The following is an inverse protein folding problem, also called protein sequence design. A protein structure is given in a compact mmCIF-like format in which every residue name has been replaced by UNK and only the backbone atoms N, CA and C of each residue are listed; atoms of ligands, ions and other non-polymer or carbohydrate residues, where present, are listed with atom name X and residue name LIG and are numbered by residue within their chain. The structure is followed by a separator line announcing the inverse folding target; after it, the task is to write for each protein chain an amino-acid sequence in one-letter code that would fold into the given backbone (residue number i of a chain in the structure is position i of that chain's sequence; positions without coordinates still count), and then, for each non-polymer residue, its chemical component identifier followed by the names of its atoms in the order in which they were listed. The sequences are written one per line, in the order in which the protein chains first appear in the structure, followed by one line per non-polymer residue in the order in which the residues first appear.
data_IF_055459933086
#
_entry.id   IF_055459933086
#
_cell.length_a   1.000
_cell.length_b   1.000
_cell.length_c   1.000
_cell.angle_alpha   90.00
_cell.angle_beta   90.00
_cell.angle_gamma   90.00
#
_symmetry.space_group_name_H-M   'P 1'
#
loop_
_entity.id
_entity.type
_entity.pdbx_description
1 polymer ?
#
# COMPACT_ATOMS: atom_id res chain seq x y z
N UNK A 1 16.33 -0.77 13.79
CA UNK A 1 16.09 -1.39 14.24
C UNK A 1 16.03 -2.06 14.18
N UNK A 2 16.63 -2.25 14.35
CA UNK A 2 16.94 -2.91 14.04
C UNK A 2 16.77 -3.43 15.27
N UNK A 3 17.06 -3.93 15.82
CA UNK A 3 16.31 -4.04 16.56
C UNK A 3 15.52 -3.87 16.90
N UNK A 4 15.46 -2.79 16.86
CA UNK A 4 13.95 -2.40 17.67
C UNK A 4 13.59 -2.70 16.52
N UNK A 5 13.25 -3.25 15.29
CA UNK A 5 12.75 -4.41 14.78
C UNK A 5 12.42 -5.60 15.26
N UNK A 6 13.17 -6.21 15.96
CA UNK A 6 12.67 -7.18 16.30
C UNK A 6 11.86 -7.49 17.23
N UNK A 7 12.47 -6.26 18.13
CA UNK A 7 11.28 -5.90 19.44
C UNK A 7 9.78 -5.86 18.92
N UNK A 8 9.58 -5.16 18.35
CA UNK A 8 8.56 -4.44 17.80
C UNK A 8 7.51 -5.70 16.83
N UNK A 9 8.09 -6.27 16.19
CA UNK A 9 7.28 -7.37 15.63
C UNK A 9 7.22 -8.76 16.37
N UNK A 10 7.64 -8.90 17.86
CA UNK A 10 6.97 -9.89 18.87
C UNK A 10 5.88 -8.92 19.21
N UNK A 11 6.01 -7.88 19.24
CA UNK A 11 5.07 -7.33 20.20
C UNK A 11 3.72 -7.23 19.11
N UNK A 12 3.94 -6.59 18.04
CA UNK A 12 3.19 -6.71 17.37
C UNK A 12 1.59 -8.04 17.05
N UNK A 13 2.70 -8.83 17.24
CA UNK A 13 1.97 -10.30 16.81
C UNK A 13 1.22 -10.45 18.18
N UNK A 14 1.53 -10.09 19.15
CA UNK A 14 0.53 -10.12 20.56
C UNK A 14 -0.52 -9.35 20.39
N UNK A 15 -0.25 -7.67 20.02
CA UNK A 15 -0.78 -7.06 19.91
C UNK A 15 -2.25 -6.25 18.98
N UNK A 16 -2.11 -7.23 18.06
CA UNK A 16 -2.91 -6.39 17.16
C UNK A 16 -2.09 -5.58 16.50
N UNK A 17 -1.51 -5.61 15.44
CA UNK A 17 -1.29 -5.55 14.38
C UNK A 17 -1.38 -3.96 14.05
N UNK A 18 -2.79 -3.98 13.37
CA UNK A 18 -3.31 -2.54 13.49
C UNK A 18 -2.86 -1.47 14.35
N UNK A 19 -2.75 -1.53 15.36
CA UNK A 19 -2.13 -0.66 16.70
C UNK A 19 -0.61 0.01 16.17
N UNK A 20 -0.08 -0.63 15.35
CA UNK A 20 1.33 -0.02 14.94
C UNK A 20 1.33 0.45 13.61
N UNK A 21 0.48 0.04 12.79
CA UNK A 21 0.26 0.68 11.38
C UNK A 21 0.28 2.04 11.31
N UNK A 22 1.68 2.70 9.91
CA UNK A 22 2.09 3.69 10.26
C UNK A 22 0.71 4.68 9.41
N UNK A 23 0.63 6.27 9.70
CA UNK A 23 -0.13 6.66 8.83
C UNK A 23 -0.23 6.54 7.52
N UNK A 24 -0.99 6.98 6.53
CA UNK A 24 -1.58 6.46 5.38
C UNK A 24 -0.56 7.31 4.91
N UNK A 25 -0.49 8.33 4.89
CA UNK A 25 1.33 9.18 4.21
C UNK A 25 2.14 8.28 3.95
N UNK A 26 2.70 7.74 5.31
CA UNK A 26 3.83 6.85 5.27
C UNK A 26 3.91 5.80 4.41
N UNK A 27 2.58 4.97 4.37
CA UNK A 27 2.00 3.86 3.91
C UNK A 27 2.52 4.02 2.14
N UNK A 28 2.05 5.38 1.86
CA UNK A 28 2.08 6.04 0.57
C UNK A 28 2.81 6.03 -0.29
N UNK A 29 4.45 6.70 0.90
CA UNK A 29 6.05 6.71 0.66
C UNK A 29 6.23 5.09 0.50
N UNK A 30 5.79 4.41 1.16
CA UNK A 30 6.60 3.27 1.30
C UNK A 30 6.23 2.50 -0.17
N UNK A 31 4.82 2.28 -0.30
CA UNK A 31 4.49 1.15 -1.53
C UNK A 31 4.78 2.32 -2.88
N UNK A 32 5.23 3.66 -2.94
CA UNK A 32 5.35 4.14 -4.37
C UNK A 32 7.37 3.49 -3.98
N UNK A 33 8.16 3.70 -2.97
CA UNK A 33 9.37 3.63 -3.33
C UNK A 33 9.45 2.11 -4.06
N UNK A 34 8.70 0.98 -3.08
CA UNK A 34 8.59 -0.19 -3.31
C UNK A 34 8.57 -0.72 -4.51
N UNK A 35 7.11 0.36 -5.22
CA UNK A 35 7.14 -0.02 -6.88
C UNK A 35 8.04 0.38 -7.55
N UNK A 36 8.94 1.51 -7.51
CA UNK A 36 9.64 2.18 -8.09
C UNK A 36 10.83 1.09 -8.66
N UNK A 37 11.21 0.33 -7.06
CA UNK A 37 12.22 -0.09 -7.20
C UNK A 37 12.22 -1.64 -7.63
N UNK A 38 10.68 -2.04 -8.04
CA UNK A 38 10.83 -3.09 -8.08
C UNK A 38 10.91 -3.05 -9.91
N UNK A 39 10.25 -2.36 -10.28
CA UNK A 39 10.20 -1.73 -11.67
C UNK A 39 11.97 -1.63 -12.42
N UNK A 40 12.59 -0.95 -11.49
CA UNK A 40 13.70 -0.38 -11.86
C UNK A 40 14.64 -2.13 -11.74
N UNK A 41 14.10 -3.23 -10.77
CA UNK A 41 15.27 -4.33 -10.82
C UNK A 41 14.80 -5.38 -11.79
N UNK A 42 13.56 -5.32 -12.13
CA UNK A 42 13.14 -6.12 -12.87
C UNK A 42 12.60 -6.05 -14.09
N UNK A 43 12.63 -4.50 -14.26
CA UNK A 43 12.20 -4.15 -16.08
C UNK A 43 10.85 -3.76 -15.89
N UNK A 44 10.37 -3.19 -16.78
CA UNK A 44 9.01 -2.66 -16.50
C UNK A 44 8.14 -3.54 -16.79
N UNK A 45 8.25 -4.54 -17.92
CA UNK A 45 7.09 -5.20 -18.01
C UNK A 45 7.22 -6.39 -16.65
N UNK A 46 8.13 -6.83 -16.57
CA UNK A 46 8.36 -8.25 -15.14
C UNK A 46 8.20 -7.49 -14.44
N UNK A 47 8.65 -5.95 -13.67
CA UNK A 47 8.40 -5.31 -12.87
C UNK A 47 7.01 -5.47 -12.21
N UNK A 48 6.31 -4.99 -13.36
CA UNK A 48 4.80 -4.38 -13.25
C UNK A 48 4.07 -6.16 -12.51
N UNK A 49 4.42 -6.86 -13.22
CA UNK A 49 3.32 -8.23 -12.44
C UNK A 49 4.03 -8.43 -11.25
N UNK A 50 5.82 -8.27 -10.78
CA UNK A 50 6.13 -8.42 -9.15
C UNK A 50 5.26 -7.69 -8.60
N UNK A 51 5.38 -6.14 -9.29
CA UNK A 51 4.17 -5.06 -8.36
C UNK A 51 2.75 -5.45 -7.80
N UNK A 52 2.16 -6.16 -8.76
CA UNK A 52 0.97 -6.18 -8.56
C UNK A 52 0.56 -6.77 -6.99
N UNK A 53 1.30 -7.92 -6.38
CA UNK A 53 1.36 -8.72 -4.96
C UNK A 53 1.34 -7.40 -4.17
N UNK A 54 2.51 -6.50 -4.21
CA UNK A 54 2.59 -5.59 -3.16
C UNK A 54 1.96 -4.51 -3.08
N UNK A 55 1.37 -4.61 -4.52
CA UNK A 55 0.17 -2.74 -4.54
C UNK A 55 -1.09 -3.38 -4.29
N UNK A 56 -1.55 -4.98 -4.32
CA UNK A 56 -2.65 -5.32 -3.69
C UNK A 56 -2.66 -5.60 -1.90
N UNK A 57 -1.54 -6.19 -1.33
CA UNK A 57 -1.13 -5.95 -0.19
C UNK A 57 -1.42 -4.23 -0.21
N UNK A 58 -0.43 -3.76 -0.15
CA UNK A 58 -0.72 -1.88 0.55
C UNK A 58 -2.02 -1.71 0.77
N UNK A 59 -2.81 -1.84 -0.70
CA UNK A 59 -4.53 -0.93 -0.86
C UNK A 59 -4.98 -1.83 0.09
N UNK A 60 -4.97 -3.39 0.15
CA UNK A 60 -5.91 -3.60 1.51
C UNK A 60 -5.13 -3.20 2.99
N UNK A 61 -3.97 -3.17 2.90
CA UNK A 61 -3.76 -2.72 4.66
C UNK A 61 -3.97 -0.97 4.97
N UNK A 62 -4.07 -0.38 3.76
CA UNK A 62 -4.48 1.19 3.83
C UNK A 62 -6.24 1.41 4.02
N UNK A 63 -6.47 0.06 3.41
CA UNK A 63 -8.04 0.39 3.40
C UNK A 63 -8.18 -0.03 4.63
N UNK A 64 -7.83 -0.90 5.59
CA UNK A 64 -7.95 -1.67 6.95
C UNK A 64 -7.80 -0.19 7.56
N UNK A 65 -6.83 0.33 7.46
CA UNK A 65 -6.26 1.35 8.01
C UNK A 65 -7.29 2.44 8.29
N UNK A 66 -7.85 2.72 7.23
CA UNK A 66 -8.92 3.93 7.14
C UNK A 66 -10.32 3.44 6.91
N UNK A 67 -10.93 2.68 7.32
CA UNK A 67 -11.91 1.91 6.91
C UNK A 67 -12.72 1.62 6.50
N UNK A 68 -12.13 1.79 5.56
CA UNK A 68 -12.56 1.30 3.68
C UNK A 68 -13.97 0.81 3.57
N UNK A 69 -15.03 0.71 2.85
CA UNK A 69 -15.84 -0.11 2.12
C UNK A 69 -15.28 -0.77 0.97
N UNK A 70 -15.79 -2.45 1.26
CA UNK A 70 -14.77 -3.15 0.46
C UNK A 70 -15.09 -2.83 -1.08
N UNK A 71 -16.36 -2.55 -1.33
CA UNK A 71 -16.44 -2.34 -2.53
C UNK A 71 -15.74 -0.71 -3.27
N UNK A 72 -15.32 0.26 -2.24
CA UNK A 72 -14.57 1.08 -2.73
C UNK A 72 -13.08 0.44 -2.65
N UNK A 73 -12.67 -0.12 -2.26
CA UNK A 73 -11.39 -0.62 -2.28
C UNK A 73 -11.40 -1.36 -3.37
N UNK A 74 -12.08 -2.54 -3.79
CA UNK A 74 -12.34 -3.20 -4.84
C UNK A 74 -12.27 -2.29 -6.28
N UNK A 75 -12.97 -1.31 -6.55
CA UNK A 75 -12.61 -0.47 -7.30
C UNK A 75 -11.01 0.46 -7.51
N UNK A 76 -10.39 0.52 -6.56
CA UNK A 76 -9.24 1.25 -6.34
C UNK A 76 -8.16 0.01 -6.85
N UNK A 77 -8.28 -1.21 -6.27
CA UNK A 77 -7.93 -2.32 -6.39
C UNK A 77 -7.70 -2.79 -8.21
N UNK A 78 -9.08 -2.67 -8.71
CA UNK A 78 -9.05 -2.87 -10.15
C UNK A 78 -8.26 -1.54 -11.19
N UNK A 79 -8.77 -0.46 -10.90
CA UNK A 79 -7.97 0.89 -11.58
C UNK A 79 -6.15 0.20 -11.43
N UNK A 80 -5.74 0.29 -10.12
CA UNK A 80 -4.20 0.35 -9.91
C UNK A 80 -3.95 -1.20 -10.32
N UNK A 81 -4.11 -1.88 -10.45
CA UNK A 81 -3.38 -3.51 -10.47
C UNK A 81 -3.42 -3.73 -12.09
N UNK A 82 -4.76 -2.98 -12.88
CA UNK A 82 -4.88 -3.24 -13.87
C UNK A 82 -3.69 -2.13 -14.92
N UNK A 83 -3.11 -0.93 -14.38
CA UNK A 83 -2.69 0.00 -15.17
C UNK A 83 -0.98 -0.84 -15.30
N UNK A 84 -1.07 -0.44 -16.48
CA UNK A 84 0.75 -0.62 -17.31
C UNK A 84 1.21 0.56 -17.31
N UNK A 85 1.01 1.50 -17.01
CA UNK A 85 2.17 2.86 -16.74
C UNK A 85 2.25 3.07 -15.32
N UNK A 86 3.89 3.28 -14.93
CA UNK A 86 3.64 3.63 -13.69
C UNK A 86 3.76 4.96 -13.34
N UNK A 87 3.52 5.94 -14.33
CA UNK A 87 2.95 7.23 -14.27
C UNK A 87 1.19 7.05 -13.56
N UNK A 88 0.58 6.63 -14.27
CA UNK A 88 -0.71 6.59 -13.97
C UNK A 88 -1.19 5.33 -12.67
N UNK A 89 0.22 4.67 -12.07
CA UNK A 89 -0.03 4.17 -11.12
C UNK A 89 0.27 4.86 -9.76
N UNK A 90 1.42 5.55 -10.55
CA UNK A 90 1.45 6.72 -9.36
C UNK A 90 0.74 7.62 -8.54
N UNK A 91 -0.04 8.08 -9.57
CA UNK A 91 -0.96 9.09 -9.86
C UNK A 91 -2.33 8.05 -8.86
N UNK A 92 -2.93 7.25 -9.57
CA UNK A 92 -3.84 6.34 -8.83
C UNK A 92 -3.75 5.92 -7.68
N UNK A 93 -2.36 5.72 -6.92
CA UNK A 93 -2.01 5.13 -5.61
C UNK A 93 -2.29 6.77 -4.77
N UNK A 94 -1.80 7.75 -5.40
CA UNK A 94 -2.08 8.98 -4.42
C UNK A 94 -3.75 9.26 -4.51
N UNK A 95 -4.50 9.07 -5.41
CA UNK A 95 -5.95 9.62 -5.40
C UNK A 95 -6.40 8.44 -4.10
N UNK A 96 -5.83 7.16 -4.63
CA UNK A 96 -6.73 6.43 -3.64
C UNK A 96 -6.39 6.81 -2.45
N UNK A 97 -5.22 6.72 -2.12
CA UNK A 97 -4.67 7.20 -0.29
C UNK A 97 -5.41 8.31 0.58
N UNK A 98 -5.70 9.14 -0.93
CA UNK A 98 -6.50 10.61 -0.26
C UNK A 98 -7.77 9.54 0.20
N UNK A 99 -8.58 9.10 -0.85
CA UNK A 99 -9.91 8.97 -0.91
C UNK A 99 -9.65 8.05 0.65
N UNK A 100 -8.57 7.26 1.16
CA UNK A 100 -8.95 6.11 2.23
C UNK A 100 -8.69 7.13 3.31
N UNK A 101 -8.09 8.50 3.48
CA UNK A 101 -7.80 9.07 4.21
C UNK A 101 -8.54 9.77 4.48
N UNK A 102 -9.66 10.21 3.63
CA UNK A 102 -11.28 10.89 3.60
C UNK A 102 -11.86 10.08 4.74
N UNK A 103 -11.94 8.90 4.33
CA UNK A 103 -12.92 8.27 4.71
C UNK A 103 -12.50 7.72 6.54
N UNK A 104 -11.12 7.46 6.52
CA UNK A 104 -10.59 7.30 7.80
C UNK A 104 -10.84 8.57 8.58
N UNK A 105 -11.22 9.71 8.41
CA UNK A 105 -11.49 10.76 9.14
C UNK A 105 -13.05 10.83 9.63
N UNK A 106 -13.73 10.42 8.38
CA UNK A 106 -15.28 10.46 8.90
C UNK A 106 -15.42 8.97 9.99
#
# INVERSE_FOLDING_TARGET
QGVRADAQIGRRLETGVAETAPPLAEQLTHVRALYDEVCSHYGLRVGLRHARKHLGWALDTAAHYGRVPAATLKDWRQRILTSEEPAGVHRALGEAFDDFAWSAAA
#
